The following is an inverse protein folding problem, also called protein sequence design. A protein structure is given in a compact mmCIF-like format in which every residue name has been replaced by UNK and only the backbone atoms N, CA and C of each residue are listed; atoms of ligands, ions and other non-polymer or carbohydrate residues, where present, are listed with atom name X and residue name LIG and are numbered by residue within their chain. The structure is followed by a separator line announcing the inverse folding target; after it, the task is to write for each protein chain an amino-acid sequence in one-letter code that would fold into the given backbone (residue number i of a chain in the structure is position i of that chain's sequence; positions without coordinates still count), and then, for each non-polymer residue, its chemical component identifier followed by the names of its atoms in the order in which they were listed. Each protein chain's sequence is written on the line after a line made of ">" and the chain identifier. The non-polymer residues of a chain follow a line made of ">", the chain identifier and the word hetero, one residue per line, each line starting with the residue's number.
data_IF_971179667266
#
_entry.id   IF_971179667266
#
_cell.length_a   1.000
_cell.length_b   1.000
_cell.length_c   1.000
_cell.angle_alpha   90.00
_cell.angle_beta   90.00
_cell.angle_gamma   90.00
#
_symmetry.space_group_name_H-M   'P 1'
#
loop_
_entity.id
_entity.type
_entity.pdbx_description
1 polymer ?
#
# COMPACT_ATOMS: atom_id res chain seq x y z
N UNK A 1 5.37 8.51 -25.41
CA UNK A 1 5.44 8.76 -23.97
C UNK A 1 4.46 10.15 -23.58
N UNK A 2 3.36 9.31 -23.26
CA UNK A 2 2.43 10.52 -23.15
C UNK A 2 2.60 10.80 -21.30
N UNK A 3 2.76 11.96 -21.03
CA UNK A 3 3.00 12.73 -19.93
C UNK A 3 1.61 12.60 -19.37
N UNK A 4 1.35 11.36 -18.33
CA UNK A 4 0.30 11.67 -17.66
C UNK A 4 0.06 13.43 -16.58
N UNK A 5 -0.73 13.60 -17.08
CA UNK A 5 -0.97 14.82 -16.22
C UNK A 5 -1.37 14.01 -14.41
N UNK A 6 -0.03 14.02 -13.84
CA UNK A 6 0.20 13.68 -12.42
C UNK A 6 -0.97 14.00 -11.51
N UNK A 7 -1.80 13.10 -11.37
CA UNK A 7 -3.25 13.26 -10.07
C UNK A 7 -2.12 13.08 -9.26
N UNK A 8 -2.65 14.79 -8.25
CA UNK A 8 -1.35 14.28 -7.05
C UNK A 8 -2.18 13.35 -6.63
N UNK A 9 -1.26 12.58 -5.41
CA UNK A 9 -1.27 11.81 -4.78
C UNK A 9 -2.34 11.87 -3.72
N UNK A 10 -2.83 12.91 -3.20
CA UNK A 10 -4.32 13.33 -2.48
C UNK A 10 -5.30 12.46 -3.30
N UNK A 11 -5.18 13.17 -4.72
CA UNK A 11 -6.30 13.28 -6.00
C UNK A 11 -6.24 11.67 -6.14
N UNK A 12 -5.47 11.08 -6.40
CA UNK A 12 -5.49 9.53 -6.50
C UNK A 12 -6.24 8.77 -5.56
N UNK A 13 -5.59 8.80 -4.33
CA UNK A 13 -6.19 8.14 -2.94
C UNK A 13 -7.80 8.55 -2.72
N UNK A 14 -8.18 9.50 -3.29
CA UNK A 14 -9.78 10.10 -3.34
C UNK A 14 -10.22 8.85 -4.50
N UNK A 15 -9.65 9.57 -5.30
CA UNK A 15 -9.70 8.49 -7.01
C UNK A 15 -9.98 6.84 -5.98
N UNK A 16 -9.18 6.15 -6.07
CA UNK A 16 -9.20 4.93 -6.00
C UNK A 16 -10.47 4.88 -4.22
N UNK A 17 -10.33 5.91 -3.17
CA UNK A 17 -11.53 5.56 -2.54
C UNK A 17 -12.93 5.32 -3.03
N UNK A 18 -13.46 6.91 -3.80
CA UNK A 18 -14.38 6.83 -4.55
C UNK A 18 -14.85 5.69 -5.61
N UNK A 19 -13.82 4.82 -5.72
CA UNK A 19 -14.13 3.86 -6.80
C UNK A 19 -13.73 2.43 -6.43
N UNK A 20 -13.68 2.20 -5.12
CA UNK A 20 -12.98 0.93 -4.47
C UNK A 20 -14.17 -0.41 -4.61
N UNK A 21 -15.29 0.36 -4.17
CA UNK A 21 -16.35 -1.04 -4.37
C UNK A 21 -16.73 -1.19 -5.56
N UNK A 22 -16.53 -0.87 -6.45
CA UNK A 22 -16.90 -0.91 -8.34
C UNK A 22 -15.64 -1.33 -8.65
N UNK A 23 -13.89 -1.19 -8.11
CA UNK A 23 -13.44 -2.06 -8.77
C UNK A 23 -12.84 -3.55 -7.72
N UNK A 24 -13.13 -3.12 -6.38
CA UNK A 24 -13.40 -4.62 -5.53
C UNK A 24 -14.11 -5.54 -5.98
N UNK A 25 -15.34 -5.04 -6.72
CA UNK A 25 -16.63 -6.00 -7.10
C UNK A 25 -15.93 -6.42 -8.79
N UNK A 26 -15.36 -5.50 -9.63
CA UNK A 26 -14.67 -6.03 -11.04
C UNK A 26 -13.63 -7.41 -10.53
N UNK A 27 -13.23 -7.00 -9.84
CA UNK A 27 -11.90 -7.97 -9.14
C UNK A 27 -12.81 -9.19 -8.97
N UNK A 28 -13.82 -9.53 -8.46
CA UNK A 28 -14.11 -10.90 -7.59
C UNK A 28 -15.13 -11.69 -8.74
N UNK A 29 -15.80 -10.39 -9.83
CA UNK A 29 -16.50 -11.03 -10.81
C UNK A 29 -15.69 -11.24 -12.27
N UNK A 30 -14.25 -10.94 -11.93
CA UNK A 30 -13.33 -11.47 -13.09
C UNK A 30 -13.21 -12.76 -13.01
N UNK A 31 -12.81 -13.41 -13.95
CA UNK A 31 -13.13 -14.78 -14.56
C UNK A 31 -11.51 -15.26 -14.07
N UNK A 32 -10.53 -14.74 -13.82
CA UNK A 32 -9.54 -15.15 -13.15
C UNK A 32 -9.76 -15.06 -11.69
N UNK A 33 -10.02 -14.26 -11.05
CA UNK A 33 -10.18 -14.38 -9.17
C UNK A 33 -11.86 -14.98 -8.87
N UNK A 34 -12.40 -15.37 -9.85
CA UNK A 34 -13.67 -15.61 -9.65
C UNK A 34 -13.60 -17.51 -9.48
N UNK A 35 -12.69 -17.89 -10.02
CA UNK A 35 -12.35 -19.47 -10.31
C UNK A 35 -11.30 -19.38 -9.47
N UNK A 36 -10.34 -18.50 -8.72
CA UNK A 36 -9.37 -18.84 -7.77
C UNK A 36 -10.18 -18.91 -6.22
N UNK A 37 -10.98 -17.76 -6.13
CA UNK A 37 -12.07 -17.76 -5.12
C UNK A 37 -12.52 -18.68 -4.57
N UNK A 38 -13.39 -19.17 -5.51
CA UNK A 38 -14.35 -20.98 -6.02
C UNK A 38 -13.44 -21.64 -5.49
N UNK A 39 -12.44 -21.88 -6.05
CA UNK A 39 -10.84 -23.09 -6.12
C UNK A 39 -10.67 -23.29 -4.06
N UNK A 40 -10.31 -21.91 -3.96
CA UNK A 40 -9.97 -21.60 -2.48
C UNK A 40 -11.02 -22.36 -1.60
N UNK A 41 -12.12 -21.83 -1.65
CA UNK A 41 -13.87 -22.22 -1.08
C UNK A 41 -13.81 -23.75 -0.92
N UNK A 42 -14.37 -24.38 -2.40
CA UNK A 42 -14.20 -25.61 -2.47
C UNK A 42 -13.23 -26.48 -1.57
N UNK A 43 -11.80 -26.18 -1.37
CA UNK A 43 -10.91 -27.15 -0.98
C UNK A 43 -10.27 -27.18 0.38
N UNK A 44 -9.88 -25.71 0.90
CA UNK A 44 -9.51 -25.35 2.32
C UNK A 44 -10.10 -26.24 3.20
N UNK A 45 -11.35 -26.36 3.29
CA UNK A 45 -11.70 -27.41 4.19
C UNK A 45 -11.51 -28.33 4.44
N UNK A 46 -10.60 -29.06 3.33
CA UNK A 46 -10.06 -29.99 3.27
C UNK A 46 -8.13 -30.56 3.75
N UNK A 47 -7.56 -29.32 3.75
CA UNK A 47 -6.54 -28.92 4.33
C UNK A 47 -6.09 -29.60 5.73
N UNK A 48 -5.80 -30.12 5.78
CA UNK A 48 -5.49 -31.17 7.22
C UNK A 48 -3.59 -30.64 7.62
N UNK A 49 -3.23 -30.66 6.78
CA UNK A 49 -1.37 -30.36 7.00
C UNK A 49 -0.92 -29.21 6.26
N UNK A 50 0.14 -28.79 6.50
CA UNK A 50 1.20 -27.96 6.13
C UNK A 50 1.51 -28.79 4.40
N UNK A 51 1.72 -30.24 4.25
CA UNK A 51 2.18 -30.93 3.13
C UNK A 51 0.53 -30.88 1.97
N UNK A 52 -0.59 -30.96 3.04
CA UNK A 52 -1.79 -30.74 1.65
C UNK A 52 -1.94 -29.47 1.23
N UNK A 53 -1.37 -28.00 1.80
CA UNK A 53 -1.71 -26.70 1.24
C UNK A 53 -0.86 -26.78 0.10
N UNK A 54 0.39 -27.12 0.07
CA UNK A 54 1.58 -27.08 -0.39
C UNK A 54 1.67 -27.83 -1.65
N UNK A 55 1.04 -28.92 -1.74
CA UNK A 55 0.52 -30.39 -2.46
C UNK A 55 -0.43 -29.49 -4.07
N UNK A 56 -1.65 -28.70 -2.74
CA UNK A 56 -2.64 -28.18 -4.10
C UNK A 56 -1.80 -26.37 -4.80
N UNK A 57 -1.18 -26.82 -5.94
CA UNK A 57 -0.76 -25.40 -6.31
C UNK A 57 -1.25 -24.22 -6.28
N UNK A 58 -2.69 -24.44 -6.71
CA UNK A 58 -3.55 -23.21 -7.01
C UNK A 58 -3.99 -22.52 -5.72
N UNK A 59 -4.08 -23.64 -4.83
CA UNK A 59 -4.41 -22.96 -3.08
C UNK A 59 -3.45 -22.00 -2.90
N UNK A 60 -2.44 -22.97 -2.66
CA UNK A 60 -1.02 -22.59 -2.35
C UNK A 60 -1.07 -21.22 -2.45
N UNK A 61 -0.98 -20.83 -4.48
CA UNK A 61 -0.89 -19.67 -4.84
C UNK A 61 -1.57 -18.43 -4.50
N UNK A 62 -2.62 -19.24 -3.67
CA UNK A 62 -3.84 -18.45 -3.53
C UNK A 62 -3.82 -17.28 -2.07
N UNK A 63 -2.85 -18.67 -1.52
CA UNK A 63 -2.83 -18.13 0.27
C UNK A 63 -1.58 -17.11 0.40
N UNK A 64 -0.69 -17.69 -0.75
CA UNK A 64 0.72 -16.79 -0.78
C UNK A 64 0.16 -15.16 -1.23
N UNK A 65 -1.03 -15.20 -2.55
CA UNK A 65 -1.17 -13.78 -3.01
C UNK A 65 -1.97 -12.94 -2.06
N UNK A 66 -2.80 -13.71 -0.89
CA UNK A 66 -3.59 -13.01 0.28
C UNK A 66 -2.52 -12.30 0.80
N UNK A 67 -1.33 -12.91 1.16
CA UNK A 67 -0.25 -12.41 2.24
C UNK A 67 0.53 -11.82 1.45
N UNK A 68 0.16 -11.12 0.22
CA UNK A 68 1.39 -10.69 -0.52
C UNK A 68 3.57 -11.09 -0.81
N UNK A 69 2.73 -13.09 -0.61
CA UNK A 69 4.28 -13.40 -0.83
C UNK A 69 3.90 -14.23 -2.04
N UNK A 70 3.78 -13.68 -3.18
CA UNK A 70 3.84 -14.01 -4.32
C UNK A 70 5.02 -14.28 -5.17
N UNK A 71 5.94 -13.22 -4.97
CA UNK A 71 7.77 -13.26 -5.01
C UNK A 71 8.01 -14.82 -3.97
N UNK A 72 7.64 -14.88 -3.14
CA UNK A 72 8.41 -16.27 -2.29
C UNK A 72 7.33 -17.76 -2.64
N UNK A 73 6.58 -17.21 -3.70
CA UNK A 73 6.15 -18.64 -4.29
C UNK A 73 6.65 -19.75 -4.26
N UNK A 74 7.71 -19.56 -4.95
CA UNK A 74 9.01 -20.75 -5.88
C UNK A 74 9.53 -21.08 -4.28
N UNK A 75 9.46 -20.93 -3.05
CA UNK A 75 10.87 -21.18 -2.15
C UNK A 75 9.44 -22.38 -0.94
N UNK A 76 8.95 -23.22 -1.83
CA UNK A 76 8.48 -23.60 -1.50
C UNK A 76 8.53 -24.69 0.19
N UNK A 77 10.34 -25.18 -0.15
CA UNK A 77 10.42 -25.63 1.26
C UNK A 77 10.77 -24.75 2.49
N UNK A 78 11.05 -23.25 2.14
CA UNK A 78 11.44 -22.33 3.33
C UNK A 78 9.43 -22.41 3.55
N UNK A 79 8.74 -21.79 3.10
CA UNK A 79 7.10 -21.84 3.67
C UNK A 79 6.78 -23.12 3.82
N UNK A 80 7.12 -24.12 3.75
CA UNK A 80 6.87 -25.44 4.73
C UNK A 80 7.17 -25.24 6.26
N UNK A 81 8.67 -25.11 6.62
CA UNK A 81 9.51 -24.64 7.35
C UNK A 81 8.82 -23.80 8.11
N UNK A 82 8.29 -22.64 8.02
CA UNK A 82 7.63 -21.52 8.28
C UNK A 82 6.29 -21.85 8.80
N UNK A 83 5.30 -22.52 8.12
CA UNK A 83 4.26 -22.83 8.50
C UNK A 83 4.21 -24.20 9.53
N UNK A 84 5.64 -25.16 9.61
CA UNK A 84 5.82 -25.86 10.51
C UNK A 84 6.26 -25.65 11.90
N UNK A 85 6.71 -24.31 11.80
CA UNK A 85 7.78 -23.91 13.36
C UNK A 85 6.58 -23.61 13.83
N UNK A 86 7.52 -23.67 15.32
CA UNK A 86 6.89 -23.06 16.48
C UNK A 86 6.90 -21.55 17.23
N UNK A 87 5.65 -21.20 16.88
CA UNK A 87 5.71 -19.17 16.91
C UNK A 87 6.59 -19.17 18.20
N UNK A 88 6.17 -19.83 19.57
CA UNK A 88 6.72 -19.35 21.17
C UNK A 88 8.01 -19.96 21.11
N UNK A 89 8.91 -20.64 19.83
CA UNK A 89 10.44 -20.75 20.35
C UNK A 89 10.93 -19.59 19.42
N UNK A 90 11.68 -18.89 20.10
CA UNK A 90 12.47 -17.61 19.85
C UNK A 90 13.51 -17.94 18.92
N UNK A 91 13.95 -19.39 18.52
CA UNK A 91 14.84 -19.50 17.72
C UNK A 91 14.34 -19.95 16.50
N UNK A 92 12.90 -20.60 16.42
CA UNK A 92 12.62 -21.05 15.20
C UNK A 92 12.74 -20.40 14.08
N UNK A 93 11.83 -20.56 12.84
CA UNK A 93 12.53 -20.09 11.48
C UNK A 93 11.42 -18.69 11.31
N UNK A 94 10.32 -18.69 11.99
CA UNK A 94 8.81 -17.71 11.35
C UNK A 94 9.64 -17.08 12.46
N UNK A 95 10.62 -16.89 13.55
CA UNK A 95 10.93 -15.56 14.69
C UNK A 95 12.08 -15.21 14.31
N UNK A 96 12.71 -15.90 13.21
CA UNK A 96 14.30 -15.29 12.73
C UNK A 96 13.82 -14.58 11.15
N UNK A 97 12.95 -14.55 10.85
CA UNK A 97 12.64 -14.26 9.27
C UNK A 97 12.10 -13.20 9.86
N UNK A 98 12.89 -11.97 8.78
CA UNK A 98 12.86 -10.55 9.27
C UNK A 98 11.41 -10.03 8.55
N UNK A 99 10.59 -10.66 7.85
CA UNK A 99 10.04 -10.03 7.02
C UNK A 99 8.60 -10.75 7.59
N UNK A 100 7.71 -9.67 8.31
CA UNK A 100 6.34 -9.80 9.54
C UNK A 100 5.12 -10.88 8.31
N UNK A 101 5.58 -10.82 7.37
CA UNK A 101 4.50 -11.33 6.67
C UNK A 101 4.44 -12.93 6.86
N UNK A 102 5.73 -13.65 6.88
CA UNK A 102 5.95 -14.79 6.93
C UNK A 102 4.97 -15.40 8.27
N UNK A 103 5.34 -14.65 9.31
CA UNK A 103 4.51 -14.68 10.75
C UNK A 103 3.47 -14.64 10.98
N UNK A 104 2.58 -13.86 10.36
CA UNK A 104 1.64 -13.01 9.64
C UNK A 104 0.74 -14.39 8.83
N UNK A 105 1.08 -15.05 8.03
CA UNK A 105 0.69 -16.48 7.30
C UNK A 105 0.92 -17.50 8.53
N UNK A 106 1.84 -17.70 9.25
CA UNK A 106 2.03 -18.63 10.24
C UNK A 106 1.23 -18.73 11.07
N UNK A 107 0.91 -17.53 11.29
CA UNK A 107 0.00 -17.31 12.29
C UNK A 107 -1.75 -17.64 12.18
N UNK A 108 -1.85 -16.98 11.02
CA UNK A 108 -3.22 -16.80 10.54
C UNK A 108 -3.68 -18.40 9.97
N UNK A 109 -2.77 -19.20 9.39
CA UNK A 109 -3.37 -20.31 8.81
C UNK A 109 -3.29 -21.48 10.06
N UNK A 110 -2.87 -20.95 11.11
CA UNK A 110 -2.52 -21.54 12.77
C UNK A 110 -2.31 -23.43 12.50
N UNK A 111 -1.68 -23.74 11.76
CA UNK A 111 -1.12 -24.82 11.42
C UNK A 111 -0.34 -25.44 12.71
N UNK A 112 -0.76 -26.46 13.81
CA UNK A 112 -0.27 -26.92 14.40
C UNK A 112 1.59 -27.41 14.57
N UNK A 113 1.89 -27.80 15.84
CA UNK A 113 3.54 -28.01 15.71
C UNK A 113 3.76 -29.10 14.38
N UNK A 114 4.67 -29.93 13.74
CA UNK A 114 4.45 -30.48 12.33
C UNK A 114 3.83 -30.22 11.47
N UNK A 115 3.21 -29.33 11.43
CA UNK A 115 2.41 -28.81 10.47
C UNK A 115 0.64 -29.52 10.33
N UNK A 116 0.96 -29.96 11.58
CA UNK A 116 -1.04 -30.85 11.62
C UNK A 116 -1.63 -29.36 12.18
N UNK A 117 -3.02 -29.86 11.68
CA UNK A 117 -4.18 -29.36 12.29
C UNK A 117 -4.52 -27.74 12.15
N UNK A 118 -5.34 -27.59 11.68
CA UNK A 118 -6.09 -26.43 11.40
C UNK A 118 -7.26 -26.17 11.49
N UNK A 119 -7.55 -25.75 12.38
CA UNK A 119 -9.52 -26.09 12.78
C UNK A 119 -10.29 -24.60 11.94
N UNK A 120 -9.20 -23.69 11.53
CA UNK A 120 -10.07 -22.48 11.14
C UNK A 120 -10.51 -22.82 9.83
N UNK A 121 -9.94 -23.37 8.98
CA UNK A 121 -10.25 -23.69 7.58
C UNK A 121 -11.46 -24.09 7.67
N UNK A 122 -12.34 -24.75 8.56
CA UNK A 122 -13.85 -25.30 8.64
C UNK A 122 -14.63 -23.52 8.94
N UNK A 123 -14.06 -22.87 9.37
CA UNK A 123 -14.95 -21.76 9.84
C UNK A 123 -14.78 -20.50 8.82
N UNK A 124 -16.29 -20.32 8.62
CA UNK A 124 -17.14 -19.43 7.31
C UNK A 124 -16.18 -18.18 7.49
N UNK A 125 -15.72 -17.50 8.37
CA UNK A 125 -15.56 -16.13 9.04
C UNK A 125 -14.26 -15.89 8.93
N UNK A 126 -13.21 -17.46 9.14
CA UNK A 126 -12.07 -17.42 8.81
C UNK A 126 -11.62 -17.08 7.37
N UNK A 127 -12.41 -18.37 6.48
CA UNK A 127 -12.21 -18.17 4.75
C UNK A 127 -12.69 -16.50 4.00
N UNK A 128 -13.90 -16.16 4.55
CA UNK A 128 -14.07 -14.99 4.25
C UNK A 128 -13.14 -13.71 4.44
N UNK A 129 -12.07 -14.12 5.38
CA UNK A 129 -11.14 -13.54 5.74
C UNK A 129 -10.02 -13.16 5.24
N UNK A 130 -9.51 -14.30 4.50
CA UNK A 130 -8.86 -15.00 3.42
C UNK A 130 -8.64 -14.42 2.35
N UNK A 131 -10.55 -14.65 1.90
CA UNK A 131 -10.62 -14.08 0.42
C UNK A 131 -11.14 -12.52 0.48
N UNK A 132 -11.12 -11.94 1.41
CA UNK A 132 -11.30 -10.48 1.92
C UNK A 132 -10.28 -9.88 1.16
N UNK A 133 -8.84 -10.57 2.14
CA UNK A 133 -7.44 -9.96 2.03
C UNK A 133 -6.81 -10.83 0.53
N UNK A 134 -7.11 -11.02 0.34
CA UNK A 134 -6.92 -11.71 -1.31
C UNK A 134 -7.52 -10.57 -2.30
N UNK A 135 -8.75 -10.23 -2.10
CA UNK A 135 -9.20 -9.23 -3.24
C UNK A 135 -8.59 -7.84 -2.56
N UNK A 136 -8.69 -7.69 -1.59
CA UNK A 136 -7.70 -6.38 -0.95
C UNK A 136 -6.38 -6.35 -1.96
N UNK A 137 -5.79 -7.06 -1.42
CA UNK A 137 -4.25 -7.66 -2.47
C UNK A 137 -4.28 -7.52 -3.57
N UNK A 138 -5.43 -7.58 -4.58
CA UNK A 138 -5.31 -7.73 -5.90
C UNK A 138 -6.07 -5.66 -6.09
N UNK A 139 -6.76 -5.52 -5.71
CA UNK A 139 -6.82 -3.52 -5.50
C UNK A 139 -6.07 -3.27 -5.37
N UNK A 140 -5.06 -3.35 -4.09
CA UNK A 140 -3.88 -2.46 -3.79
C UNK A 140 -2.59 -2.72 -5.16
N UNK A 141 -2.34 -3.88 -5.57
CA UNK A 141 -1.73 -4.36 -6.80
C UNK A 141 -1.98 -3.76 -7.85
N UNK A 142 -3.36 -3.70 -8.22
CA UNK A 142 -4.00 -2.72 -9.21
C UNK A 142 -3.59 -1.35 -9.25
N UNK A 143 -3.94 -0.54 -8.26
CA UNK A 143 -3.56 0.68 -7.63
C UNK A 143 -1.80 1.13 -7.72
N UNK A 144 -1.07 -0.06 -7.62
CA UNK A 144 0.51 0.19 -7.48
C UNK A 144 1.03 0.29 -8.93
N UNK A 145 0.29 -0.57 -10.28
CA UNK A 145 0.50 0.13 -11.35
C UNK A 145 0.22 1.05 -12.26
N UNK A 146 -0.91 1.96 -11.36
CA UNK A 146 -1.38 3.30 -11.78
C UNK A 146 -0.70 4.37 -11.23
N UNK A 147 0.11 4.14 -9.89
CA UNK A 147 0.13 5.21 -8.65
C UNK A 147 1.01 4.24 -7.81
N UNK A 148 2.37 3.83 -7.49
CA UNK A 148 2.91 3.72 -5.99
C UNK A 148 2.19 3.94 -4.89
N UNK A 149 2.81 5.63 -5.45
CA UNK A 149 2.08 6.27 -4.30
C UNK A 149 0.81 6.28 -3.30
N UNK A 150 -0.01 5.89 -4.33
CA UNK A 150 -1.74 5.59 -3.79
C UNK A 150 -1.47 4.37 -3.42
N UNK A 151 -0.77 3.24 -3.69
CA UNK A 151 -0.26 1.55 -2.76
C UNK A 151 -0.02 2.09 -1.91
N UNK A 152 1.28 2.73 -1.38
CA UNK A 152 1.64 2.75 -0.33
C UNK A 152 0.76 3.44 0.53
N UNK A 153 0.25 4.42 0.47
CA UNK A 153 -1.30 4.81 1.41
C UNK A 153 -2.58 4.06 1.54
N UNK A 154 -2.79 2.96 0.74
CA UNK A 154 -3.32 1.86 0.86
C UNK A 154 -2.86 1.02 1.49
N UNK A 155 -1.70 0.40 1.50
CA UNK A 155 -0.72 -0.29 2.21
C UNK A 155 -1.06 0.09 3.67
N UNK A 156 -0.22 1.56 4.10
CA UNK A 156 -0.63 2.08 5.58
C UNK A 156 -1.95 1.64 6.16
N UNK A 157 -3.00 1.94 5.51
CA UNK A 157 -3.93 1.91 5.95
C UNK A 157 -4.78 0.45 6.36
N UNK A 158 -4.26 -0.45 5.67
CA UNK A 158 -4.70 -1.93 5.61
C UNK A 158 -3.88 -2.57 7.21
N UNK A 159 -2.51 -1.82 7.06
CA UNK A 159 -1.58 -2.42 7.95
C UNK A 159 -1.82 -1.71 9.32
N UNK A 160 -1.72 -0.28 9.50
CA UNK A 160 -1.72 0.57 10.61
C UNK A 160 -2.22 0.35 11.87
N UNK A 161 -4.00 -0.37 11.94
CA UNK A 161 -4.30 -0.80 13.11
C UNK A 161 -4.02 -1.98 13.67
N UNK A 162 -2.97 -2.55 13.15
CA UNK A 162 -2.46 -3.86 14.03
C UNK A 162 -0.96 -3.21 14.07
N UNK A 163 -0.29 -2.63 14.18
CA UNK A 163 1.04 -1.82 14.49
C UNK A 163 0.46 -1.18 16.11
N UNK A 164 1.96 -1.88 16.61
CA UNK A 164 1.65 -2.01 18.28
C UNK A 164 2.93 -1.18 18.75
N UNK A 165 4.17 -1.51 17.85
CA UNK A 165 5.70 -0.86 18.04
C UNK A 165 6.21 -0.10 16.73
N UNK A 166 7.15 0.60 17.17
CA UNK A 166 8.08 0.90 16.13
C UNK A 166 8.68 -0.19 15.53
N UNK A 167 9.29 -0.91 16.34
CA UNK A 167 9.44 -2.42 15.47
C UNK A 167 8.58 -3.03 14.58
N UNK A 168 7.56 -3.30 14.80
CA UNK A 168 6.63 -3.83 13.89
C UNK A 168 6.48 -2.54 12.59
N UNK A 169 6.35 -1.37 12.61
CA UNK A 169 7.04 -0.56 11.69
C UNK A 169 7.95 -0.49 10.43
N UNK A 170 9.00 -1.13 11.62
CA UNK A 170 10.69 -1.04 10.73
C UNK A 170 10.68 -2.58 10.34
N UNK A 171 10.38 -3.50 10.38
CA UNK A 171 9.98 -4.75 9.89
C UNK A 171 9.51 -4.71 8.88
N UNK A 172 8.70 -3.88 8.35
CA UNK A 172 7.63 -3.86 7.41
C UNK A 172 8.51 -2.59 6.49
N UNK A 173 9.29 -3.01 5.13
CA UNK A 173 9.70 -1.70 4.48
C UNK A 173 8.63 -0.74 4.04
N UNK A 174 7.24 -1.33 3.70
CA UNK A 174 7.09 -0.60 3.21
C UNK A 174 6.21 0.72 3.97
N UNK A 175 6.36 -0.06 5.22
CA UNK A 175 5.68 0.72 6.57
C UNK A 175 6.73 1.93 6.98
N UNK A 176 7.64 1.25 7.19
CA UNK A 176 8.97 2.03 7.61
C UNK A 176 9.14 3.27 6.40
N UNK A 177 8.95 3.11 5.36
CA UNK A 177 9.17 4.26 4.11
C UNK A 177 8.16 5.27 3.76
N UNK A 178 7.01 4.49 4.60
CA UNK A 178 5.32 5.75 4.63
C UNK A 178 6.00 6.80 5.14
N UNK A 179 6.49 5.59 6.85
CA UNK A 179 6.58 6.74 8.09
C UNK A 179 7.50 7.81 7.94
N UNK A 180 8.69 7.29 6.99
CA UNK A 180 10.30 8.13 7.05
C UNK A 180 9.65 9.00 5.80
N UNK A 181 9.03 8.90 5.00
CA UNK A 181 8.07 10.11 3.71
C UNK A 181 6.96 10.87 5.08
N UNK A 182 6.23 10.53 5.42
CA UNK A 182 5.10 11.12 5.98
C UNK A 182 6.24 12.43 7.43
N UNK A 183 6.82 11.50 7.59
CA UNK A 183 7.49 12.58 9.47
C UNK A 183 8.77 13.60 8.57
N UNK A 184 9.18 13.33 6.90
CA UNK A 184 9.66 14.13 6.67
C UNK A 184 11.28 13.71 6.91
N UNK A 185 11.59 12.35 7.76
CA UNK A 185 12.70 12.00 7.90
C UNK A 185 13.70 11.72 6.06
N UNK A 186 14.90 11.35 6.76
CA UNK A 186 15.82 11.11 5.37
C UNK A 186 16.08 9.75 5.20
N UNK A 187 15.88 9.03 3.78
CA UNK A 187 16.32 7.84 3.96
C UNK A 187 17.59 7.46 4.06
N UNK A 188 18.50 8.27 4.32
CA UNK A 188 19.88 7.89 5.28
C UNK A 188 19.57 7.10 6.64
N UNK A 189 18.83 7.34 7.38
CA UNK A 189 18.31 6.37 8.99
C UNK A 189 17.86 5.36 8.38
N UNK A 190 17.54 4.33 7.59
CA UNK A 190 18.02 2.92 7.02
C UNK A 190 19.14 2.31 7.13
N UNK A 191 20.27 2.72 7.01
CA UNK A 191 21.57 2.77 7.67
C UNK A 191 21.61 2.25 9.02
N UNK A 192 21.05 2.85 9.87
CA UNK A 192 21.53 3.23 11.54
C UNK A 192 20.83 1.52 11.97
N UNK A 193 20.99 1.49 13.13
CA UNK A 193 20.99 0.38 13.37
C UNK A 193 19.26 0.58 14.48
N UNK A 194 18.71 -0.19 14.27
CA UNK A 194 16.83 -0.61 13.99
C UNK A 194 16.36 0.03 15.32
N UNK A 195 17.33 -0.14 16.41
CA UNK A 195 17.16 0.88 17.95
C UNK A 195 17.17 2.37 17.49
N UNK A 196 18.13 2.61 17.44
CA UNK A 196 18.43 3.73 17.19
C UNK A 196 17.14 4.88 15.90
N UNK A 197 16.89 4.08 14.80
CA UNK A 197 15.65 4.54 13.80
C UNK A 197 14.28 4.37 14.90
N UNK A 198 14.06 3.32 15.76
CA UNK A 198 12.70 3.31 16.32
C UNK A 198 12.62 4.56 17.23
N UNK A 199 14.03 4.99 18.11
CA UNK A 199 13.87 6.15 18.93
C UNK A 199 13.84 7.89 17.72
N UNK A 200 14.35 7.29 16.92
CA UNK A 200 14.20 8.73 15.97
C UNK A 200 12.90 8.90 15.75
N UNK A 201 11.81 7.79 15.21
CA UNK A 201 10.52 7.89 14.94
C UNK A 201 9.71 8.43 15.94
N UNK A 202 10.03 7.44 17.34
CA UNK A 202 9.21 7.57 18.17
C UNK A 202 9.41 9.14 19.05
N UNK A 203 11.09 9.92 18.43
CA UNK A 203 10.54 11.25 18.56
C UNK A 203 9.96 12.56 17.97
N UNK A 204 9.48 11.65 16.81
CA UNK A 204 8.54 12.49 15.32
C UNK A 204 7.56 12.31 15.63
N UNK A 205 6.98 11.58 16.10
CA UNK A 205 5.54 10.26 15.79
C UNK A 205 5.14 9.70 17.44
N UNK A 206 3.82 10.12 18.34
CA UNK A 206 3.36 8.86 19.60
C UNK A 206 2.60 8.21 18.51
N UNK A 207 3.09 6.85 18.57
CA UNK A 207 2.97 5.77 17.41
C UNK A 207 1.53 5.23 18.45
N UNK A 208 1.04 5.09 19.79
CA UNK A 208 -0.57 5.18 20.12
C UNK A 208 -1.42 6.29 19.28
N UNK A 209 -0.82 7.11 18.34
CA UNK A 209 -2.23 7.90 18.20
C UNK A 209 -2.37 6.90 16.55
N UNK A 210 -1.66 6.20 16.34
CA UNK A 210 -1.87 5.61 15.09
C UNK A 210 -3.50 4.42 15.17
N UNK A 211 -4.15 4.54 16.76
CA UNK A 211 -5.17 3.81 16.58
C UNK A 211 -6.23 4.68 16.22
N UNK A 212 -6.37 6.10 16.24
CA UNK A 212 -7.18 6.97 15.64
C UNK A 212 -7.14 7.29 14.62
N UNK A 213 -8.27 6.91 13.81
CA UNK A 213 -8.82 7.15 12.31
C UNK A 213 -8.09 8.69 11.85
N UNK A 214 -8.28 9.74 12.51
CA UNK A 214 -8.07 11.04 12.14
C UNK A 214 -6.37 11.61 12.09
N UNK A 215 -5.74 10.91 12.61
CA UNK A 215 -4.26 10.94 13.08
C UNK A 215 -3.81 10.04 11.61
N UNK A 216 -4.64 8.71 11.44
CA UNK A 216 -4.27 7.77 10.58
C UNK A 216 -4.57 8.91 9.24
N UNK A 217 -5.45 9.81 8.88
CA UNK A 217 -5.74 10.35 7.67
C UNK A 217 -4.62 11.82 7.50
N UNK A 218 -4.20 12.18 8.76
CA UNK A 218 -3.34 13.15 8.71
C UNK A 218 -2.05 12.73 7.99
N UNK A 219 -1.84 11.48 8.37
CA UNK A 219 -0.26 11.28 8.53
C UNK A 219 -0.34 10.87 6.71
N UNK A 220 -1.77 10.29 6.25
CA UNK A 220 -1.65 10.28 4.88
C UNK A 220 -1.52 11.72 3.80
N UNK A 221 -2.20 12.50 4.51
CA UNK A 221 -2.02 13.95 4.22
C UNK A 221 -0.80 13.84 4.02
N UNK A 222 0.39 14.18 5.32
CA UNK A 222 1.35 14.39 5.47
C UNK A 222 2.86 13.97 4.14
N UNK A 223 2.41 12.34 4.32
CA UNK A 223 2.84 11.61 3.12
C UNK A 223 2.50 12.29 1.92
N UNK A 224 1.44 11.92 1.18
CA UNK A 224 1.09 12.72 0.50
C UNK A 224 1.86 14.12 -0.35
N UNK A 225 1.75 14.89 0.89
CA UNK A 225 2.15 16.23 0.57
C UNK A 225 4.25 16.30 0.18
N UNK A 226 4.82 15.37 1.01
CA UNK A 226 6.12 15.15 1.36
C UNK A 226 6.68 14.62 -0.04
N UNK A 227 5.67 13.58 -0.20
CA UNK A 227 5.92 12.51 -1.44
C UNK A 227 6.31 13.36 -2.64
N UNK A 228 5.25 14.31 -3.04
CA UNK A 228 4.58 15.12 -3.94
C UNK A 228 5.87 15.97 -4.22
N UNK A 229 6.48 16.99 -3.21
CA UNK A 229 7.34 17.48 -3.23
C UNK A 229 8.59 16.85 -3.15
N UNK A 230 8.25 16.23 -3.24
CA UNK A 230 10.00 15.21 -3.82
C UNK A 230 10.21 14.88 -5.07
N UNK A 231 9.38 14.87 -5.53
CA UNK A 231 8.88 14.94 -7.09
C UNK A 231 9.67 15.88 -8.07
N UNK A 232 11.09 15.65 -8.69
CA UNK A 232 11.54 16.53 -9.22
C UNK A 232 10.34 17.16 -10.40
N UNK A 233 9.47 16.10 -11.26
CA UNK A 233 8.73 16.22 -12.11
C UNK A 233 7.86 17.17 -11.86
N UNK A 234 7.41 17.51 -10.74
CA UNK A 234 6.49 18.07 -9.99
C UNK A 234 7.07 19.49 -9.66
N UNK A 235 7.72 19.76 -9.13
CA UNK A 235 8.83 20.72 -8.68
C UNK A 235 8.79 21.47 -9.64
N UNK A 236 9.36 21.42 -11.16
CA UNK A 236 9.07 22.26 -12.29
C UNK A 236 7.73 22.58 -12.44
N UNK A 237 6.18 21.87 -12.22
CA UNK A 237 5.02 22.40 -12.86
C UNK A 237 4.31 22.91 -11.39
N UNK A 238 5.18 22.81 -10.12
CA UNK A 238 4.18 23.83 -9.14
C UNK A 238 4.09 25.05 -9.26
N UNK A 239 2.92 25.60 -9.39
CA UNK A 239 2.63 27.10 -9.58
C UNK A 239 3.10 28.09 -8.58
N UNK A 240 3.42 27.66 -7.17
CA UNK A 240 4.06 28.72 -6.64
C UNK A 240 5.60 28.56 -7.24
N UNK A 241 6.29 27.71 -7.48
CA UNK A 241 7.55 27.07 -7.66
C UNK A 241 7.49 28.20 -8.74
N UNK A 242 6.64 28.15 -9.97
CA UNK A 242 7.20 28.69 -11.32
C UNK A 242 6.78 30.46 -11.00
N UNK A 243 6.10 30.88 -9.92
CA UNK A 243 6.13 32.21 -9.61
C UNK A 243 7.48 32.29 -8.44
N UNK A 244 8.11 31.83 -7.68
CA UNK A 244 9.15 31.93 -7.37
C UNK A 244 10.28 31.77 -8.32
N UNK A 245 10.26 30.93 -9.22
CA UNK A 245 11.61 31.07 -10.17
C UNK A 245 11.04 32.20 -11.06
N UNK A 246 10.12 33.04 -11.39
CA UNK A 246 9.57 33.71 -11.87
C UNK A 246 10.16 34.86 -11.54
N UNK A 247 9.89 34.79 -10.06
CA UNK A 247 10.24 36.38 -9.41
C UNK A 247 12.05 36.60 -8.74
N UNK A 248 12.33 34.99 -9.29
CA UNK A 248 14.00 34.94 -8.99
C UNK A 248 14.73 35.49 -10.10
N UNK A 249 14.26 34.76 -10.97
CA UNK A 249 14.72 35.40 -12.64
C UNK A 249 14.39 37.26 -12.84
N UNK A 250 13.32 37.46 -12.43
CA UNK A 250 13.47 39.08 -12.22
C UNK A 250 13.96 39.68 -11.23
N UNK A 251 14.80 39.35 -10.12
CA UNK A 251 15.63 39.49 -9.27
C UNK A 251 16.90 39.85 -9.66
N UNK A 252 17.30 38.41 -10.56
CA UNK A 252 18.66 38.57 -10.94
C UNK A 252 19.08 38.91 -12.13
N UNK A 253 18.10 39.21 -13.07
CA UNK A 253 18.43 39.18 -14.55
C UNK A 253 17.99 40.94 -14.35
N UNK A 254 18.72 42.02 -14.55
CA UNK A 254 18.97 43.24 -15.13
C UNK A 254 17.78 43.26 -16.42
N UNK A 255 16.93 43.81 -16.38
CA UNK A 255 15.77 44.51 -17.73
C UNK A 255 15.60 43.42 -18.73
N UNK A 256 14.39 43.06 -18.29
CA UNK A 256 13.32 43.47 -19.61
C UNK A 256 12.12 43.21 -19.22
N UNK A 257 11.05 44.01 -18.87
CA UNK A 257 9.65 44.06 -18.76
C UNK A 257 9.25 42.95 -19.73
N UNK A 258 8.31 42.01 -20.23
CA UNK A 258 7.71 41.73 -21.49
C UNK A 258 6.23 41.80 -20.71
N UNK A 259 5.38 42.48 -20.97
CA UNK A 259 3.76 42.88 -20.02
C UNK A 259 3.08 41.73 -20.71
N UNK A 260 2.70 40.95 -19.81
CA UNK A 260 1.44 39.99 -20.50
C UNK A 260 0.17 40.32 -20.63
N UNK A 261 -0.12 40.65 -21.95
CA UNK A 261 -1.54 40.97 -22.80
C UNK A 261 -2.65 40.42 -22.16
N UNK A 262 -3.35 40.31 -21.23
CA UNK A 262 -4.24 39.84 -21.28
C UNK A 262 -5.60 40.16 -22.35
N UNK A 263 -5.67 39.41 -23.01
CA UNK A 263 -6.52 39.72 -24.35
C UNK A 263 -8.23 39.77 -23.47
N UNK A 264 -9.11 40.23 -23.30
CA UNK A 264 -10.41 40.12 -22.57
C UNK A 264 -11.45 40.55 -23.66
N UNK A 265 -11.54 40.19 -25.26
CA UNK A 265 -12.24 40.24 -25.89
C UNK A 265 -12.58 38.64 -26.07
N UNK A 266 -13.95 38.49 -25.60
CA UNK A 266 -14.90 38.80 -26.20
C UNK A 266 -15.95 38.34 -25.46
N UNK A 267 -16.78 38.70 -24.12
CA UNK A 267 -17.81 38.91 -23.69
C UNK A 267 -18.87 39.47 -24.28
N UNK A 268 -19.78 39.32 -24.83
CA UNK A 268 -20.95 40.03 -25.80
C UNK A 268 -21.11 39.46 -26.80
N UNK A 269 -21.94 39.47 -27.80
CA UNK A 269 -23.56 39.36 -27.52
C UNK A 269 -23.99 37.72 -28.20
N UNK A 270 -25.12 37.29 -27.96
CA UNK A 270 -25.89 36.68 -28.50
C UNK A 270 -27.23 37.51 -29.27
N UNK A 271 -27.55 37.11 -30.59
CA UNK A 271 -28.68 37.78 -31.20
C UNK A 271 -29.18 36.53 -31.82
N UNK A 272 -30.94 36.65 -31.59
CA UNK A 272 -31.80 35.43 -32.01
C UNK A 272 -31.57 35.90 -32.96
N UNK A 273 -32.43 34.15 -33.31
CA UNK A 273 -32.68 33.65 -35.05
C UNK A 273 -34.00 34.11 -34.82
N UNK A 274 -35.52 33.86 -35.93
CA UNK A 274 -35.94 33.98 -35.82
C UNK A 274 -36.78 32.68 -37.03
N UNK A 275 -37.63 32.29 -36.56
CA UNK A 275 -38.23 30.48 -37.45
C UNK A 275 -38.20 30.70 -38.40
N UNK A 276 -37.42 29.69 -39.49
CA UNK A 276 -38.94 29.09 -40.68
C UNK A 276 -38.50 27.24 -40.18
#
# INVERSE_FOLDING_TARGET
>A
MTGAIGVSTLLGVKIADATRDARVTAIRDSAEHSRAISAFRERIGDIRTVDDLIADRELYVFVMKAFDLEDQIFGKAMIRKVLESDPGDSTSLVRRLTDPRFLELHRELGFGPEGVGNSSVNDQSWQQGIIARYVERQFINAEAVRSERVAEVLEFRQKAPDVQTWFDVLKDRGMAAFMRTALGLSDELVRLDVDKQAALFAKKYDLEKLQDPDERARLERLYAITADARDPARVSQNAAVQIMSGVVTAATGGGQFVPITLDISVISSLPRQPYR
#
